data_IF_946797499816
#
_entry.id   IF_946797499816
#
_cell.length_a   1.000
_cell.length_b   1.000
_cell.length_c   1.000
_cell.angle_alpha   90.00
_cell.angle_beta   90.00
_cell.angle_gamma   90.00
#
_symmetry.space_group_name_H-M   'P 1'
#
loop_
_entity.id
_entity.type
_entity.pdbx_description
1 polymer ?
#
# COMPACT_ATOMS: atom_id res chain seq x y z
N UNK A 1 20.74 37.50 20.86
CA UNK A 1 20.40 36.65 19.09
C UNK A 1 20.70 35.01 19.49
N UNK A 2 20.05 34.28 19.77
CA UNK A 2 19.82 33.11 19.90
C UNK A 2 18.96 32.64 18.51
N UNK A 3 19.76 32.00 17.68
CA UNK A 3 19.35 31.03 16.80
C UNK A 3 18.75 29.83 16.81
N UNK A 4 17.55 29.57 16.68
CA UNK A 4 16.49 28.14 16.22
C UNK A 4 17.38 27.48 15.72
N UNK A 5 17.59 25.99 16.34
CA UNK A 5 17.87 25.18 15.79
C UNK A 5 16.72 24.15 15.40
N UNK A 6 15.97 23.94 14.27
CA UNK A 6 15.41 22.96 13.75
C UNK A 6 15.80 21.55 14.12
N UNK A 7 15.30 20.98 14.70
CA UNK A 7 15.23 19.03 14.98
C UNK A 7 13.74 18.87 14.01
N UNK A 8 14.59 18.88 12.72
CA UNK A 8 13.60 17.61 11.77
C UNK A 8 13.31 16.24 11.68
N UNK A 9 12.20 15.95 12.44
CA UNK A 9 12.01 14.97 12.72
C UNK A 9 12.32 13.73 11.39
N UNK A 10 13.55 12.92 11.47
CA UNK A 10 14.26 12.13 10.20
C UNK A 10 12.71 11.41 9.58
N UNK A 11 12.61 11.80 8.21
CA UNK A 11 11.55 10.73 7.79
C UNK A 11 12.37 10.24 6.90
N UNK A 12 13.24 8.67 7.28
CA UNK A 12 13.78 8.00 6.89
C UNK A 12 13.54 6.44 7.00
N UNK A 13 12.47 6.28 7.10
CA UNK A 13 11.69 4.75 7.43
C UNK A 13 11.75 3.67 6.11
N UNK A 14 11.43 3.87 4.76
CA UNK A 14 11.31 3.29 3.67
C UNK A 14 12.67 3.65 2.75
N UNK A 15 12.56 4.92 2.41
CA UNK A 15 13.22 5.70 1.26
C UNK A 15 14.38 5.27 1.13
N UNK A 16 15.19 4.91 2.16
CA UNK A 16 16.81 4.20 1.72
C UNK A 16 16.89 3.22 1.56
N UNK A 17 15.77 2.12 1.86
CA UNK A 17 15.97 0.68 1.42
C UNK A 17 15.98 0.09 0.09
N UNK A 18 15.09 1.13 -0.85
CA UNK A 18 14.73 0.47 -2.11
C UNK A 18 15.29 1.74 -3.17
N UNK A 19 15.95 1.21 -4.34
CA UNK A 19 16.78 2.40 -5.14
C UNK A 19 15.29 2.18 -6.28
N UNK A 20 15.52 2.66 -7.69
CA UNK A 20 14.82 2.78 -8.22
C UNK A 20 14.28 1.61 -8.99
N UNK A 21 12.86 1.45 -9.48
CA UNK A 21 11.96 -0.19 -10.27
C UNK A 21 12.58 -1.29 -9.10
N UNK A 22 12.89 -1.38 -8.05
CA UNK A 22 12.75 -2.38 -7.11
C UNK A 22 11.02 -3.42 -7.16
N UNK A 23 11.72 -4.88 -7.39
CA UNK A 23 10.48 -6.04 -7.26
C UNK A 23 10.87 -6.12 -5.58
N UNK A 24 9.81 -5.96 -4.97
CA UNK A 24 9.78 -6.92 -3.69
C UNK A 24 8.51 -7.75 -3.63
N UNK A 25 8.99 -9.03 -3.00
CA UNK A 25 7.96 -10.21 -2.97
C UNK A 25 8.07 -10.35 -1.52
N UNK A 26 6.72 -10.63 -0.95
CA UNK A 26 6.36 -10.64 0.66
C UNK A 26 5.96 -11.46 0.71
N UNK A 27 5.91 -13.24 1.58
CA UNK A 27 5.58 -14.04 2.14
C UNK A 27 4.72 -13.83 3.51
N UNK A 28 3.63 -14.29 3.11
CA UNK A 28 2.89 -13.69 4.47
C UNK A 28 2.42 -14.97 4.81
N UNK A 29 2.31 -15.44 6.48
CA UNK A 29 1.33 -16.11 6.72
C UNK A 29 -0.15 -16.16 6.77
N UNK A 30 -0.29 -17.22 6.52
CA UNK A 30 -2.53 -17.48 6.41
C UNK A 30 -3.05 -16.83 6.98
N UNK A 31 -2.94 -17.37 8.37
CA UNK A 31 -3.19 -16.76 9.87
C UNK A 31 -3.11 -15.27 10.10
N UNK A 32 -2.50 -14.69 9.24
CA UNK A 32 -2.24 -12.81 9.56
C UNK A 32 -2.51 -12.01 8.14
N UNK A 33 -2.85 -13.07 7.16
CA UNK A 33 -2.59 -12.19 6.06
C UNK A 33 -3.41 -11.34 5.54
N UNK A 34 -4.88 -10.94 5.97
CA UNK A 34 -5.28 -10.05 6.06
C UNK A 34 -4.59 -8.57 7.36
N UNK A 35 -4.53 -8.76 7.61
CA UNK A 35 -3.92 -8.15 9.09
C UNK A 35 -2.78 -7.10 8.24
N UNK A 36 -1.27 -8.08 8.19
CA UNK A 36 -0.31 -8.16 7.29
C UNK A 36 -0.44 -7.29 6.04
N UNK A 37 -1.77 -7.62 5.39
CA UNK A 37 -1.90 -7.26 3.97
C UNK A 37 -1.86 -5.30 4.03
N UNK A 38 -3.17 -5.35 5.16
CA UNK A 38 -3.56 -4.35 5.22
C UNK A 38 -2.73 -3.09 5.91
N UNK A 39 -1.96 -4.04 6.71
CA UNK A 39 -0.84 -2.38 7.33
C UNK A 39 0.43 -2.26 6.28
N UNK A 40 0.73 -3.33 5.38
CA UNK A 40 1.77 -3.03 4.32
C UNK A 40 0.88 -1.78 3.68
N UNK A 41 0.03 -2.15 3.08
CA UNK A 41 -1.18 -1.31 2.10
C UNK A 41 -1.11 0.51 2.40
N UNK A 42 -1.43 0.42 4.14
CA UNK A 42 -1.59 1.41 5.06
C UNK A 42 -0.16 1.88 4.89
N UNK A 43 0.88 1.41 5.25
CA UNK A 43 2.30 2.37 5.16
C UNK A 43 2.64 2.90 4.48
N UNK A 44 2.18 1.90 3.37
CA UNK A 44 2.58 2.24 1.63
C UNK A 44 2.22 3.61 1.29
N UNK A 45 0.52 3.80 1.71
CA UNK A 45 -0.23 4.90 1.16
C UNK A 45 0.28 5.96 1.80
N UNK A 46 1.04 6.29 3.22
CA UNK A 46 1.70 7.18 3.73
C UNK A 46 2.87 7.64 3.41
N UNK A 47 3.64 6.75 2.57
CA UNK A 47 5.00 7.38 1.39
C UNK A 47 5.00 7.37 0.00
N UNK A 48 4.11 6.63 -0.85
CA UNK A 48 4.04 6.46 -1.97
C UNK A 48 2.45 7.66 -2.14
N UNK A 49 3.06 8.74 -3.14
CA UNK A 49 2.33 9.61 -3.89
C UNK A 49 1.18 9.04 -4.66
N UNK A 50 1.43 8.28 -5.20
CA UNK A 50 0.26 7.06 -6.26
C UNK A 50 0.88 5.77 -5.90
N UNK A 51 -0.15 4.78 -5.71
CA UNK A 51 -0.35 3.58 -5.93
C UNK A 51 -1.41 2.72 -7.00
N UNK A 52 -0.15 1.91 -7.28
CA UNK A 52 -1.44 0.98 -8.33
C UNK A 52 -1.48 -0.39 -7.63
N UNK A 53 -2.76 -0.71 -7.12
CA UNK A 53 -3.00 -1.98 -6.68
C UNK A 53 -3.93 -2.91 -7.67
N UNK A 54 -3.19 -3.80 -7.55
CA UNK A 54 -3.84 -5.17 -8.97
C UNK A 54 -4.00 -6.14 -7.62
N UNK A 55 -5.42 -6.48 -8.10
CA UNK A 55 -6.01 -7.63 -7.33
C UNK A 55 -6.37 -8.72 -7.82
N UNK A 56 -5.82 -9.74 -7.59
CA UNK A 56 -5.61 -10.82 -8.13
C UNK A 56 -6.37 -12.01 -7.49
N UNK A 57 -6.81 -11.96 -6.29
CA UNK A 57 -7.52 -12.85 -5.12
C UNK A 57 -8.64 -12.62 -4.35
N UNK A 58 -8.71 -11.16 -4.51
CA UNK A 58 -9.54 -10.15 -3.89
C UNK A 58 -11.03 -9.61 -4.55
N UNK A 59 -12.51 -9.57 -4.70
CA UNK A 59 -12.89 -8.91 -5.60
C UNK A 59 -12.83 -7.29 -4.56
N UNK A 60 -12.56 -5.96 -5.51
CA UNK A 60 -12.24 -4.51 -5.05
C UNK A 60 -13.78 -3.88 -4.29
N UNK A 61 -14.89 -4.27 -4.62
CA UNK A 61 -15.92 -4.25 -3.25
C UNK A 61 -15.40 -4.77 -1.45
N UNK A 62 -14.63 -6.05 -1.81
CA UNK A 62 -14.43 -6.78 -0.61
C UNK A 62 -13.09 -5.97 -0.11
N UNK A 63 -11.73 -6.01 -1.42
CA UNK A 63 -10.50 -4.96 -0.56
C UNK A 63 -11.16 -3.44 0.16
N UNK A 64 -12.21 -2.70 -0.58
CA UNK A 64 -12.78 -1.54 -0.14
C UNK A 64 -13.35 -1.62 1.18
N UNK A 65 -14.36 -2.50 1.49
CA UNK A 65 -15.15 -2.66 2.94
C UNK A 65 -13.52 -3.09 3.69
N UNK A 66 -12.97 -3.97 3.48
CA UNK A 66 -11.55 -4.27 4.42
C UNK A 66 -11.43 -3.39 4.78
N UNK A 67 -10.40 -2.29 3.97
CA UNK A 67 -9.67 -1.02 4.12
C UNK A 67 -10.32 0.05 5.25
N UNK A 68 -11.63 0.08 4.64
CA UNK A 68 -12.50 0.95 5.28
C UNK A 68 -12.71 0.85 7.17
N UNK A 69 -12.74 -0.68 7.38
CA UNK A 69 -13.16 -1.31 8.58
C UNK A 69 -11.82 -1.16 8.67
N UNK A 70 -10.49 -0.90 8.38
CA UNK A 70 -9.08 -1.02 9.36
C UNK A 70 -8.67 0.49 9.07
N UNK A 71 -9.52 1.41 8.62
CA UNK A 71 -9.00 3.16 8.45
C UNK A 71 -7.81 3.44 8.01
N UNK A 72 -7.49 2.73 6.37
CA UNK A 72 -6.25 2.50 5.32
C UNK A 72 -6.90 4.04 4.71
N UNK A 73 -6.14 4.78 4.53
CA UNK A 73 -6.60 5.96 4.03
C UNK A 73 -5.64 6.00 2.48
N UNK A 74 -6.94 5.35 0.88
CA UNK A 74 -6.58 4.88 -0.37
C UNK A 74 -6.81 6.12 -1.40
N UNK A 75 -7.01 7.19 -1.01
CA UNK A 75 -7.06 8.71 -1.92
C UNK A 75 -6.15 8.26 -2.93
N UNK A 76 -4.50 7.89 -3.04
CA UNK A 76 -3.73 7.78 -3.47
C UNK A 76 -3.36 6.76 -4.20
N UNK A 77 -4.62 5.74 -4.15
CA UNK A 77 -4.89 4.24 -4.61
C UNK A 77 -5.43 3.81 -5.82
N UNK A 78 -5.05 3.87 -7.03
CA UNK A 78 -6.10 3.37 -8.16
C UNK A 78 -5.86 1.61 -8.01
N UNK A 79 -7.25 1.11 -8.03
CA UNK A 79 -7.48 -0.31 -7.82
C UNK A 79 -7.60 -1.01 -9.88
N UNK A 80 -6.83 -1.55 -9.92
CA UNK A 80 -7.49 -2.67 -10.75
C UNK A 80 -7.93 -3.76 -10.39
N UNK A 81 -9.04 -4.47 -10.52
CA UNK A 81 -10.02 -5.42 -9.88
C UNK A 81 -9.28 -6.52 -10.89
N UNK A 82 -8.27 -7.39 -11.18
CA UNK A 82 -7.90 -8.35 -12.03
C UNK A 82 -8.98 -9.66 -11.84
N UNK A 83 -10.15 -9.99 -10.90
CA UNK A 83 -10.76 -10.91 -10.77
C UNK A 83 -12.11 -11.02 -11.24
N UNK A 84 -12.73 -9.78 -11.48
CA UNK A 84 -14.08 -9.26 -12.16
C UNK A 84 -13.84 -8.75 -13.49
N UNK A 85 -12.54 -8.54 -13.84
CA UNK A 85 -12.29 -8.07 -15.44
C UNK A 85 -12.27 -9.44 -16.14
N UNK A 86 -13.47 -9.67 -16.96
CA UNK A 86 -13.81 -11.14 -17.96
C UNK A 86 -12.70 -11.03 -19.18
N UNK A 87 -11.72 -11.41 -19.24
CA UNK A 87 -11.74 -11.78 -20.47
C UNK A 87 -12.31 -11.93 -21.42
N UNK A 88 -12.69 -11.01 -22.87
CA UNK A 88 -13.32 -11.46 -23.91
C UNK A 88 -12.28 -11.89 -24.51
N UNK A 89 -12.07 -13.27 -25.05
CA UNK A 89 -11.24 -13.72 -25.97
C UNK A 89 -11.58 -13.22 -27.55
N UNK A 90 -10.67 -12.74 -28.28
CA UNK A 90 -10.94 -11.91 -29.18
C UNK A 90 -11.78 -12.67 -29.97
#
# INVERSE_FOLDING_TARGET
MMGAQNRGCEKNGMNSLFGENQILVLILPDYTYTESLTSVVSDLSKFASKICYVSLNRPYTSLLTLFKKQNVVIDNIHFIDAITATATTP
#
